data_IF_184689665192
#
_entry.id   IF_184689665192
#
_cell.length_a   1.000
_cell.length_b   1.000
_cell.length_c   1.000
_cell.angle_alpha   90.00
_cell.angle_beta   90.00
_cell.angle_gamma   90.00
#
_symmetry.space_group_name_H-M   'P 1'
#
loop_
_entity.id
_entity.type
_entity.pdbx_description
1 polymer ?
#
# COMPACT_ATOMS: atom_id res chain seq x y z
N UNK A 1 30.63 14.24 -9.77
CA UNK A 1 29.92 13.12 -10.31
C UNK A 1 29.71 12.18 -9.42
N UNK A 2 28.13 12.51 -8.92
CA UNK A 2 27.13 11.64 -7.67
C UNK A 2 27.12 10.30 -8.63
N UNK A 3 27.50 8.96 -7.76
CA UNK A 3 27.41 7.93 -8.72
C UNK A 3 26.07 7.62 -8.37
N UNK A 4 25.27 7.24 -9.62
CA UNK A 4 24.20 6.45 -9.56
C UNK A 4 23.77 5.66 -9.04
N UNK A 5 23.74 5.22 -7.96
CA UNK A 5 23.33 4.02 -7.64
C UNK A 5 21.98 3.37 -7.96
N UNK A 6 22.01 2.36 -8.49
CA UNK A 6 20.65 1.58 -8.87
C UNK A 6 20.13 1.23 -7.64
N UNK A 7 19.18 1.92 -7.14
CA UNK A 7 18.22 1.60 -5.87
C UNK A 7 17.61 -0.06 -5.84
N UNK A 8 18.42 -0.81 -5.49
CA UNK A 8 17.96 -1.82 -5.61
C UNK A 8 16.26 -2.43 -4.49
N UNK A 9 16.53 -1.16 -3.73
CA UNK A 9 15.70 -1.72 -2.76
C UNK A 9 13.91 -0.88 -3.03
N UNK A 10 14.05 -0.27 -4.31
CA UNK A 10 12.62 0.86 -4.97
C UNK A 10 11.53 -0.44 -4.52
N UNK A 11 11.24 -1.21 -5.12
CA UNK A 11 10.24 -2.29 -4.80
C UNK A 11 10.30 -2.75 -3.73
N UNK A 12 10.46 -3.01 -2.70
CA UNK A 12 10.60 -3.02 -1.58
C UNK A 12 10.41 -2.21 -0.29
N UNK A 13 10.98 -1.20 -0.49
CA UNK A 13 10.47 0.41 -0.05
C UNK A 13 8.90 0.24 -0.50
N UNK A 14 8.62 0.61 -1.46
CA UNK A 14 7.22 0.71 -2.15
C UNK A 14 6.25 -0.01 -1.46
N UNK A 15 6.60 -1.28 -1.20
CA UNK A 15 5.26 -2.13 -0.46
C UNK A 15 5.34 -1.55 1.15
N UNK A 16 6.62 -1.11 1.88
CA UNK A 16 6.60 -1.18 2.78
C UNK A 16 5.94 0.33 3.17
N UNK A 17 6.09 1.21 1.92
CA UNK A 17 5.12 2.53 2.29
C UNK A 17 4.10 2.73 2.06
N UNK A 18 3.71 1.15 1.08
CA UNK A 18 1.92 1.38 0.55
C UNK A 18 1.63 0.44 2.14
N UNK A 19 1.59 -0.62 2.05
CA UNK A 19 1.37 -1.39 3.91
C UNK A 19 1.86 -0.69 5.10
N UNK A 20 2.65 -0.04 5.35
CA UNK A 20 2.65 0.59 6.47
C UNK A 20 2.28 2.19 6.44
N UNK A 21 2.74 3.01 5.79
CA UNK A 21 2.33 4.37 5.58
C UNK A 21 0.91 4.85 5.66
N UNK A 22 0.47 4.17 4.47
CA UNK A 22 -1.07 4.44 3.82
C UNK A 22 -1.72 3.72 4.38
N UNK A 23 -1.78 2.56 5.65
CA UNK A 23 -2.32 2.02 6.57
C UNK A 23 -2.53 2.98 7.69
N UNK A 24 -1.79 3.37 8.22
CA UNK A 24 -1.87 3.93 9.20
C UNK A 24 -2.99 5.50 8.84
N UNK A 25 -2.18 6.41 7.51
CA UNK A 25 -2.72 7.30 7.13
C UNK A 25 -4.38 7.01 7.17
N UNK A 26 -4.42 5.83 6.26
CA UNK A 26 -6.10 5.34 6.27
C UNK A 26 -7.21 5.24 7.69
N UNK A 27 -6.51 4.50 8.54
CA UNK A 27 -7.02 4.45 9.55
C UNK A 27 -7.13 6.03 10.75
N UNK A 28 -6.16 6.69 10.40
CA UNK A 28 -6.47 7.58 10.92
C UNK A 28 -7.56 8.74 10.12
N UNK A 29 -7.51 8.84 8.81
CA UNK A 29 -8.44 9.92 8.24
C UNK A 29 -9.81 8.72 8.84
N UNK A 30 -10.33 7.68 8.38
CA UNK A 30 -11.86 7.02 8.36
C UNK A 30 -12.00 7.00 9.60
N UNK A 31 -11.60 6.81 11.09
CA UNK A 31 -11.85 6.69 12.25
C UNK A 31 -12.36 8.00 12.86
N UNK A 32 -11.16 9.00 12.40
CA UNK A 32 -11.63 10.51 12.84
C UNK A 32 -12.97 11.01 12.21
N UNK A 33 -13.17 10.53 10.35
CA UNK A 33 -14.67 11.06 10.26
C UNK A 33 -15.50 10.39 10.94
N UNK A 34 -15.27 8.97 10.89
CA UNK A 34 -16.50 8.16 12.00
C UNK A 34 -16.70 9.02 13.28
N UNK A 35 -15.95 9.06 14.31
CA UNK A 35 -15.88 9.05 15.73
C UNK A 35 -16.36 10.75 15.35
N UNK A 36 -15.88 11.52 14.69
CA UNK A 36 -16.40 13.27 14.74
C UNK A 36 -17.77 13.11 14.25
N UNK A 37 -18.23 12.59 13.35
CA UNK A 37 -19.56 12.28 13.18
C UNK A 37 -20.50 11.96 14.18
N UNK A 38 -20.04 10.82 14.67
CA UNK A 38 -20.96 9.85 16.14
C UNK A 38 -20.89 11.22 17.36
N UNK A 39 -19.92 11.75 17.16
CA UNK A 39 -19.72 12.79 18.56
C UNK A 39 -20.61 14.06 17.94
N UNK A 40 -20.36 14.25 17.24
CA UNK A 40 -21.61 15.61 16.53
C UNK A 40 -22.71 15.31 17.11
N UNK A 41 -23.58 14.23 16.69
CA UNK A 41 -24.54 13.75 16.71
C UNK A 41 -25.34 13.27 18.11
N UNK A 42 -24.54 12.93 19.15
CA UNK A 42 -24.62 12.76 20.42
C UNK A 42 -23.22 12.90 21.20
N UNK A 43 -23.93 13.17 22.79
CA UNK A 43 -22.72 13.33 23.81
C UNK A 43 -22.50 11.81 24.26
N UNK A 44 -23.29 10.59 24.20
CA UNK A 44 -23.17 9.54 24.66
C UNK A 44 -21.91 8.63 24.69
N UNK A 45 -20.65 8.62 25.40
CA UNK A 45 -19.57 8.12 25.29
C UNK A 45 -19.40 6.63 24.64
N UNK A 46 -20.33 5.92 25.13
CA UNK A 46 -20.40 4.35 24.72
C UNK A 46 -20.91 4.52 23.17
N UNK A 47 -22.11 4.95 22.68
CA UNK A 47 -21.92 5.12 21.10
C UNK A 47 -21.27 5.63 20.83
N UNK A 48 -20.10 6.51 20.44
CA UNK A 48 -19.16 6.89 20.26
C UNK A 48 -17.87 5.98 20.22
N UNK A 49 -17.84 5.02 20.97
CA UNK A 49 -16.78 4.35 21.59
C UNK A 49 -17.07 3.12 20.68
N UNK A 50 -18.30 2.45 20.67
CA UNK A 50 -19.17 1.04 20.40
C UNK A 50 -19.10 1.48 18.44
N UNK A 51 -19.48 2.59 18.04
CA UNK A 51 -18.94 3.04 16.52
C UNK A 51 -17.63 3.09 16.09
N UNK A 52 -17.03 3.70 16.98
CA UNK A 52 -15.72 3.91 16.50
C UNK A 52 -14.90 2.56 16.57
N UNK A 53 -15.20 1.67 17.83
CA UNK A 53 -14.60 0.01 17.31
C UNK A 53 -14.96 -0.87 16.44
N UNK A 54 -15.86 -0.88 16.09
CA UNK A 54 -16.81 -0.99 14.87
C UNK A 54 -15.99 -0.79 14.22
N UNK A 55 -16.08 0.75 13.44
CA UNK A 55 -15.22 1.12 12.54
C UNK A 55 -13.86 0.71 12.41
N UNK A 56 -13.11 0.46 13.43
CA UNK A 56 -11.32 0.19 13.67
C UNK A 56 -11.43 -1.35 12.91
N UNK A 57 -11.94 -1.99 13.49
CA UNK A 57 -12.33 -3.78 12.94
C UNK A 57 -12.59 -3.47 11.53
N UNK A 58 -14.14 -3.06 11.32
CA UNK A 58 -14.29 -3.45 9.86
C UNK A 58 -13.21 -2.70 8.97
N UNK A 59 -12.54 -1.68 9.07
CA UNK A 59 -12.00 -1.34 8.29
C UNK A 59 -10.51 -2.15 8.51
N UNK A 60 -10.04 -2.08 9.29
CA UNK A 60 -8.78 -3.07 9.63
C UNK A 60 -8.63 -4.45 8.58
N UNK A 61 -10.03 -5.44 9.00
CA UNK A 61 -9.66 -6.41 8.43
C UNK A 61 -10.06 -5.86 6.95
N UNK A 62 -10.88 -4.99 6.58
CA UNK A 62 -11.12 -4.78 4.79
C UNK A 62 -10.18 -4.34 4.40
N UNK A 63 -9.26 -3.85 4.78
CA UNK A 63 -7.80 -3.07 4.28
C UNK A 63 -6.60 -4.22 4.18
N UNK A 64 -6.99 -5.39 5.81
CA UNK A 64 -6.14 -6.14 5.56
C UNK A 64 -6.23 -7.64 4.50
N UNK A 65 -7.66 -7.55 4.19
CA UNK A 65 -8.33 -8.31 3.61
C UNK A 65 -8.03 -8.31 1.99
N UNK A 66 -7.95 -6.71 1.55
CA UNK A 66 -7.88 -6.14 0.42
C UNK A 66 -6.72 -6.23 0.16
N UNK A 67 -5.81 -6.34 0.82
CA UNK A 67 -3.86 -6.18 0.81
C UNK A 67 -3.79 -7.95 0.66
N UNK A 68 -4.37 -8.69 1.06
CA UNK A 68 -4.22 -9.96 1.11
C UNK A 68 -4.46 -10.65 0.14
N UNK A 69 -5.82 -10.10 -0.58
CA UNK A 69 -6.02 -10.32 -2.09
C UNK A 69 -5.47 -9.72 -3.42
N UNK A 70 -5.26 -8.53 -3.16
CA UNK A 70 -4.41 -7.83 -4.29
C UNK A 70 -2.83 -8.65 -4.15
N UNK A 71 -2.14 -8.86 -3.05
CA UNK A 71 -0.85 -9.36 -3.35
C UNK A 71 -0.51 -11.48 -3.43
N UNK A 72 -2.22 -11.63 -3.13
CA UNK A 72 -2.46 -13.12 -3.87
C UNK A 72 -2.47 -13.18 -5.24
N UNK A 73 -3.57 -12.11 -5.54
CA UNK A 73 -3.50 -12.58 -7.38
C UNK A 73 -2.04 -11.87 -7.69
N UNK A 74 -1.65 -10.78 -7.27
CA UNK A 74 -0.57 -10.90 -8.21
C UNK A 74 0.72 -12.00 -8.02
N UNK A 75 1.33 -12.44 -6.64
CA UNK A 75 1.81 -14.34 -6.91
C UNK A 75 1.03 -15.21 -7.67
N UNK A 76 0.01 -15.09 -7.44
CA UNK A 76 -1.22 -16.18 -8.46
C UNK A 76 -0.40 -15.98 -10.37
N UNK A 77 -0.74 -14.68 -10.28
CA UNK A 77 -0.51 -14.24 -12.40
C UNK A 77 1.35 -14.70 -12.06
N UNK A 78 2.18 -14.74 -11.26
CA UNK A 78 3.28 -14.50 -11.18
C UNK A 78 4.12 -16.05 -11.55
N UNK A 79 3.23 -16.76 -10.66
CA UNK A 79 3.00 -18.29 -10.75
C UNK A 79 2.79 -18.95 -12.16
N UNK A 80 1.59 -18.38 -12.65
CA UNK A 80 1.15 -19.15 -13.54
C UNK A 80 2.24 -18.56 -15.08
N UNK A 81 2.66 -17.28 -14.59
CA UNK A 81 3.68 -17.24 -15.99
C UNK A 81 4.67 -17.70 -15.96
N UNK A 82 5.60 -18.52 -14.64
CA UNK A 82 6.54 -19.21 -14.50
C UNK A 82 6.05 -20.62 -15.02
N UNK A 83 5.32 -21.11 -14.74
CA UNK A 83 4.56 -22.80 -15.28
C UNK A 83 4.15 -22.15 -16.30
N UNK A 84 3.78 -21.58 -17.07
CA UNK A 84 3.74 -21.23 -18.77
C UNK A 84 5.03 -21.59 -19.45
N UNK A 85 6.23 -20.79 -19.19
CA UNK A 85 7.62 -20.60 -19.31
C UNK A 85 7.99 -21.84 -19.44
N UNK A 86 7.97 -22.61 -18.04
CA UNK A 86 8.49 -23.73 -17.80
C UNK A 86 7.94 -24.90 -18.80
N UNK A 87 6.53 -24.94 -19.03
CA UNK A 87 5.94 -26.21 -19.73
C UNK A 87 6.08 -25.98 -21.19
N UNK A 88 6.60 -24.35 -21.70
CA UNK A 88 7.23 -23.93 -23.35
C UNK A 88 8.60 -24.40 -23.38
N UNK A 89 9.10 -24.36 -22.43
CA UNK A 89 10.29 -24.54 -22.34
C UNK A 89 10.79 -26.29 -22.39
N UNK A 90 10.06 -26.60 -21.30
CA UNK A 90 9.89 -28.30 -21.85
C UNK A 90 9.45 -28.96 -22.99
N UNK A 91 8.66 -27.96 -23.55
CA UNK A 91 7.71 -28.77 -24.39
C UNK A 91 8.50 -28.41 -26.27
N UNK A 92 8.82 -27.03 -26.15
CA UNK A 92 9.63 -26.23 -27.12
C UNK A 92 10.95 -25.66 -26.75
N UNK A 93 11.51 -26.16 -26.72
CA UNK A 93 13.17 -25.28 -26.53
C UNK A 93 13.51 -24.05 -27.67
N UNK A 94 13.10 -24.88 -28.56
CA UNK A 94 13.38 -23.42 -29.74
C UNK A 94 12.87 -22.80 -30.20
N UNK A 95 11.42 -22.98 -29.76
CA UNK A 95 10.55 -21.66 -29.48
C UNK A 95 10.54 -20.61 -28.20
N UNK A 96 11.05 -20.92 -27.02
CA UNK A 96 11.56 -20.92 -26.18
C UNK A 96 12.78 -19.92 -26.33
N UNK A 97 13.39 -20.28 -27.14
CA UNK A 97 14.77 -19.51 -27.53
C UNK A 97 14.44 -18.99 -28.54
N UNK A 98 13.45 -18.69 -29.62
CA UNK A 98 13.45 -17.61 -30.18
C UNK A 98 12.24 -16.72 -29.92
N UNK A 99 11.58 -17.02 -28.32
CA UNK A 99 10.97 -16.09 -27.69
C UNK A 99 11.77 -15.28 -26.78
N UNK A 100 12.42 -15.66 -26.44
CA UNK A 100 13.60 -15.15 -25.48
C UNK A 100 14.93 -14.18 -25.91
N UNK A 101 14.92 -14.33 -27.63
CA UNK A 101 15.72 -13.25 -28.65
C UNK A 101 14.79 -12.30 -28.82
N UNK A 102 13.63 -12.41 -29.16
CA UNK A 102 12.39 -11.43 -29.33
C UNK A 102 11.91 -10.64 -28.40
N UNK A 103 12.03 -10.94 -26.79
CA UNK A 103 12.02 -10.46 -25.96
C UNK A 103 13.53 -8.94 -25.44
N UNK A 104 14.52 -10.15 -25.85
CA UNK A 104 15.42 -9.21 -26.09
C UNK A 104 15.55 -7.85 -27.22
N UNK A 105 15.45 -8.35 -28.05
CA UNK A 105 15.09 -7.03 -28.97
C UNK A 105 13.72 -5.80 -28.56
N UNK A 106 12.84 -6.64 -28.25
CA UNK A 106 11.51 -5.91 -28.35
C UNK A 106 11.94 -4.82 -26.71
N UNK A 107 13.29 -5.29 -26.31
CA UNK A 107 13.54 -4.57 -24.69
C UNK A 107 14.42 -3.56 -24.94
N UNK A 108 14.88 -3.15 -26.36
CA UNK A 108 15.62 -2.81 -27.18
C UNK A 108 17.49 -3.11 -27.47
N UNK A 109 17.56 -4.23 -26.96
CA UNK A 109 18.82 -4.95 -27.66
C UNK A 109 18.90 -4.69 -28.69
N UNK A 110 19.80 -4.71 -29.51
CA UNK A 110 20.79 -5.07 -30.98
C UNK A 110 20.62 -6.46 -31.25
N UNK A 111 20.45 -6.63 -32.56
CA UNK A 111 20.62 -8.44 -32.81
C UNK A 111 21.39 -9.55 -32.48
N UNK A 112 23.01 -8.91 -32.49
CA UNK A 112 24.01 -9.51 -32.41
C UNK A 112 24.11 -9.78 -31.08
N UNK A 113 23.49 -8.78 -29.84
CA UNK A 113 23.79 -8.75 -28.52
C UNK A 113 22.78 -9.43 -28.17
N UNK A 114 21.13 -9.49 -28.76
CA UNK A 114 20.17 -9.94 -28.38
C UNK A 114 20.78 -11.64 -28.21
N UNK A 115 21.16 -12.44 -29.75
CA UNK A 115 21.56 -13.71 -29.73
C UNK A 115 22.25 -13.82 -28.95
N UNK A 116 23.47 -13.46 -28.40
CA UNK A 116 24.19 -13.56 -27.63
C UNK A 116 23.99 -13.92 -26.11
N UNK A 117 23.06 -12.81 -25.65
CA UNK A 117 22.28 -13.34 -24.41
C UNK A 117 21.62 -14.14 -24.45
N UNK A 118 20.50 -14.57 -25.37
CA UNK A 118 19.90 -15.75 -25.62
C UNK A 118 20.97 -16.58 -25.51
N UNK A 119 21.75 -17.10 -26.13
CA UNK A 119 22.73 -18.25 -26.21
C UNK A 119 23.72 -18.83 -24.78
N UNK A 120 23.69 -17.79 -23.83
CA UNK A 120 24.21 -17.43 -22.74
C UNK A 120 22.64 -17.97 -21.56
N UNK A 121 22.09 -17.17 -21.79
CA UNK A 121 20.89 -17.78 -20.85
C UNK A 121 20.64 -19.34 -20.99
N UNK A 122 20.80 -19.73 -22.24
CA UNK A 122 20.26 -21.37 -22.13
C UNK A 122 21.30 -22.53 -21.80
N UNK A 123 22.51 -21.41 -21.10
CA UNK A 123 23.82 -22.36 -20.85
C UNK A 123 23.12 -21.87 -19.37
N UNK A 124 23.12 -21.34 -18.64
CA UNK A 124 22.93 -20.93 -17.57
C UNK A 124 21.44 -21.50 -16.99
N UNK A 125 20.93 -20.52 -17.31
CA UNK A 125 19.03 -20.70 -16.47
C UNK A 125 18.24 -19.76 -17.37
N UNK A 126 17.94 -20.62 -18.61
CA UNK A 126 17.12 -19.95 -19.30
C UNK A 126 15.70 -19.63 -19.24
N UNK A 127 15.23 -20.49 -17.95
CA UNK A 127 13.68 -20.13 -17.35
C UNK A 127 13.58 -18.88 -16.65
N UNK A 128 14.66 -18.66 -15.56
CA UNK A 128 14.69 -17.20 -15.15
C UNK A 128 15.06 -15.92 -16.13
N UNK A 129 15.72 -16.10 -17.57
CA UNK A 129 15.77 -15.54 -18.47
C UNK A 129 14.39 -15.06 -19.12
N UNK A 130 13.61 -15.87 -19.22
CA UNK A 130 12.40 -15.61 -20.14
C UNK A 130 11.67 -15.17 -19.07
N UNK A 131 11.64 -15.34 -17.89
CA UNK A 131 10.26 -15.01 -17.05
C UNK A 131 10.98 -13.26 -16.70
N UNK A 132 11.85 -13.33 -16.30
CA UNK A 132 12.76 -12.01 -16.15
C UNK A 132 12.42 -10.80 -17.64
N UNK A 133 12.86 -11.25 -18.72
CA UNK A 133 13.23 -10.40 -19.47
C UNK A 133 11.83 -10.36 -20.16
N UNK A 134 10.71 -11.23 -20.04
CA UNK A 134 9.17 -11.22 -20.57
C UNK A 134 8.16 -10.82 -19.87
N UNK A 135 8.48 -10.79 -18.50
CA UNK A 135 7.42 -10.19 -17.23
C UNK A 135 8.22 -9.67 -16.30
N UNK A 136 9.49 -9.25 -16.29
CA UNK A 136 9.98 -7.74 -15.16
C UNK A 136 10.23 -8.88 -13.71
N UNK A 137 9.45 -10.15 -13.62
CA UNK A 137 9.81 -10.80 -12.52
C UNK A 137 11.03 -12.15 -12.36
N UNK A 138 11.35 -11.67 -11.11
CA UNK A 138 12.39 -12.67 -10.15
C UNK A 138 11.68 -13.63 -9.44
N UNK A 139 12.30 -14.70 -9.33
CA UNK A 139 11.60 -15.71 -9.18
C UNK A 139 11.77 -16.37 -7.88
N UNK A 140 12.77 -15.40 -7.27
CA UNK A 140 13.46 -15.78 -5.55
C UNK A 140 12.17 -14.66 -5.01
N UNK A 141 11.79 -13.93 -5.61
CA UNK A 141 11.27 -12.45 -4.66
C UNK A 141 9.56 -12.31 -4.78
N UNK A 142 8.92 -14.03 -4.82
CA UNK A 142 7.71 -13.47 -4.62
C UNK A 142 7.56 -13.06 -3.22
N UNK A 143 6.13 -11.72 -3.91
CA UNK A 143 5.65 -11.27 -2.87
C UNK A 143 4.68 -11.86 -2.06
N UNK A 144 4.67 -11.66 -0.57
CA UNK A 144 4.36 -12.34 0.98
C UNK A 144 3.15 -11.94 1.24
N UNK A 145 1.45 -12.55 0.74
CA UNK A 145 0.60 -12.04 1.01
C UNK A 145 -0.01 -11.71 2.29
N UNK A 146 0.58 -12.83 3.16
CA UNK A 146 0.21 -13.13 5.06
C UNK A 146 0.60 -11.40 5.02
N UNK A 147 2.29 -11.14 4.80
CA UNK A 147 2.72 -9.99 5.66
C UNK A 147 2.63 -8.80 5.06
N UNK A 148 2.09 -8.88 3.77
CA UNK A 148 1.41 -7.73 3.62
C UNK A 148 0.20 -7.19 3.97
N UNK A 149 -1.04 -8.75 4.57
CA UNK A 149 -2.14 -8.08 5.21
C UNK A 149 -1.57 -7.74 6.69
N UNK A 150 -1.19 -8.19 7.17
CA UNK A 150 -1.04 -8.38 8.63
C UNK A 150 -0.28 -6.75 9.10
N UNK A 151 0.39 -6.16 8.06
CA UNK A 151 1.35 -4.84 8.29
C UNK A 151 0.46 -3.93 8.21
N UNK A 152 -0.37 -4.13 6.94
CA UNK A 152 -1.93 -3.18 6.91
C UNK A 152 -2.64 -3.18 8.44
N UNK A 153 -3.27 -4.21 8.55
CA UNK A 153 -4.06 -4.44 9.78
C UNK A 153 -3.62 -3.65 10.89
N UNK A 154 -1.96 -4.42 11.22
CA UNK A 154 -1.81 -2.96 12.21
C UNK A 154 -1.30 -1.80 12.28
N UNK A 155 -0.65 -1.32 10.68
CA UNK A 155 -0.66 0.25 10.02
C UNK A 155 -1.94 0.88 10.62
N UNK A 156 -3.25 0.17 10.09
CA UNK A 156 -4.47 1.25 9.97
C UNK A 156 -4.70 0.93 11.41
N UNK A 157 -4.84 -0.52 12.73
CA UNK A 157 -5.29 -0.11 13.87
C UNK A 157 -4.22 1.02 14.58
N UNK A 158 -2.87 0.83 14.57
CA UNK A 158 -2.25 2.08 15.29
C UNK A 158 -2.57 3.62 14.83
N UNK A 159 -2.88 3.85 13.53
CA UNK A 159 -3.56 5.12 13.17
C UNK A 159 -4.61 4.84 13.70
N UNK A 160 -5.47 4.43 13.40
CA UNK A 160 -7.09 4.76 14.42
C UNK A 160 -7.01 4.97 15.87
N UNK A 161 -5.85 4.37 16.52
CA UNK A 161 -5.84 4.59 17.96
C UNK A 161 -5.81 6.25 18.46
N UNK A 162 -4.98 6.81 17.34
CA UNK A 162 -5.07 8.93 17.48
C UNK A 162 -6.50 8.80 18.03
N UNK A 163 -7.51 9.14 16.89
CA UNK A 163 -8.82 9.68 16.90
C UNK A 163 -9.39 8.69 17.97
N UNK A 164 -9.57 7.47 18.51
CA UNK A 164 -10.20 6.86 19.10
C UNK A 164 -9.41 7.36 20.55
N UNK A 165 -8.53 7.56 21.11
CA UNK A 165 -8.32 7.64 22.29
C UNK A 165 -8.41 9.32 22.44
N UNK A 166 -8.60 10.12 21.60
CA UNK A 166 -8.73 11.63 22.07
C UNK A 166 -10.16 11.70 22.20
N UNK A 167 -11.26 11.23 21.87
CA UNK A 167 -12.69 11.51 21.63
C UNK A 167 -13.56 11.18 22.81
N UNK A 168 -12.57 9.74 23.18
CA UNK A 168 -12.94 8.79 24.62
C UNK A 168 -12.50 9.36 26.01
N UNK A 169 -11.25 10.27 25.47
CA UNK A 169 -10.64 10.17 26.76
C UNK A 169 -10.85 11.86 27.37
N UNK A 170 -11.32 12.48 26.54
CA UNK A 170 -11.59 14.09 26.16
C UNK A 170 -13.00 14.04 26.93
N UNK A 171 -13.38 15.57 27.49
CA UNK A 171 -14.23 16.26 28.17
C UNK A 171 -15.08 16.46 26.98
N UNK A 172 -16.72 16.23 27.39
CA UNK A 172 -17.51 16.84 25.69
C UNK A 172 -17.24 17.72 25.31
N UNK A 173 -17.25 18.88 25.84
CA UNK A 173 -16.59 20.42 25.62
C UNK A 173 -15.46 21.11 24.65
N UNK A 174 -14.71 20.15 24.97
CA UNK A 174 -13.29 20.22 24.22
C UNK A 174 -13.04 18.84 23.29
N UNK A 175 -13.77 17.99 23.12
CA UNK A 175 -13.51 16.40 22.67
C UNK A 175 -12.90 16.51 21.19
N UNK A 176 -14.00 17.24 20.15
CA UNK A 176 -14.14 17.40 19.08
C UNK A 176 -12.67 18.22 18.43
N UNK A 177 -12.80 19.92 19.13
CA UNK A 177 -11.60 20.27 18.44
C UNK A 177 -10.00 19.60 19.17
N UNK A 178 -10.00 19.17 20.06
CA UNK A 178 -9.09 18.22 20.51
C UNK A 178 -8.38 17.23 19.57
N UNK A 179 -9.55 16.36 18.85
CA UNK A 179 -9.33 14.86 18.25
C UNK A 179 -8.97 15.81 17.10
N UNK A 180 -9.57 16.72 16.35
CA UNK A 180 -9.14 17.51 14.82
C UNK A 180 -7.76 17.99 15.39
N UNK A 181 -7.01 18.32 16.29
CA UNK A 181 -6.24 18.89 16.58
C UNK A 181 -4.56 17.58 16.53
N UNK A 182 -5.25 16.68 17.23
CA UNK A 182 -3.90 15.74 17.42
C UNK A 182 -4.70 14.92 16.01
N UNK A 183 -5.44 14.79 15.16
CA UNK A 183 -5.45 13.79 13.96
C UNK A 183 -4.60 14.95 13.41
N UNK A 184 -5.05 16.19 12.87
CA UNK A 184 -3.72 16.73 12.08
C UNK A 184 -2.76 17.00 12.01
N UNK A 185 -1.76 16.68 13.22
CA UNK A 185 -1.02 16.32 13.47
C UNK A 185 -0.45 15.31 13.33
N UNK A 186 -1.39 14.27 13.16
CA UNK A 186 -0.83 12.51 12.75
C UNK A 186 -0.49 12.81 11.51
N UNK A 187 -1.67 13.14 10.72
CA UNK A 187 -1.73 13.53 9.38
C UNK A 187 -0.67 13.97 9.03
N UNK A 188 0.02 15.07 9.52
CA UNK A 188 0.99 15.66 8.86
C UNK A 188 2.24 15.10 9.31
N UNK A 189 2.51 13.69 10.51
CA UNK A 189 3.37 13.20 10.60
C UNK A 189 3.46 11.74 9.33
N UNK A 190 2.23 11.35 8.87
CA UNK A 190 2.15 10.26 8.05
C UNK A 190 2.55 10.87 6.79
N UNK A 191 2.12 11.90 6.43
CA UNK A 191 2.41 12.58 5.37
C UNK A 191 4.18 12.80 5.48
N UNK A 192 4.86 13.50 6.08
CA UNK A 192 6.20 13.61 6.56
C UNK A 192 7.01 12.48 6.17
N UNK A 193 6.59 11.12 7.11
CA UNK A 193 7.28 9.70 6.90
C UNK A 193 7.06 8.92 5.99
N UNK A 194 5.79 9.44 5.26
CA UNK A 194 5.71 8.92 3.34
C UNK A 194 6.44 9.81 2.70
N UNK A 195 6.17 10.74 2.02
CA UNK A 195 7.42 11.51 1.33
C UNK A 195 8.78 11.51 1.70
N UNK A 196 9.11 11.48 2.93
CA UNK A 196 10.43 11.13 3.50
C UNK A 196 11.13 9.45 2.75
N UNK A 197 10.20 8.97 3.01
CA UNK A 197 10.94 7.35 2.46
C UNK A 197 10.07 6.64 1.29
N UNK A 198 9.30 7.68 1.12
CA UNK A 198 9.42 8.22 -0.95
C UNK A 198 10.13 8.85 -1.67
N UNK A 199 10.89 9.57 -1.36
CA UNK A 199 11.66 10.17 -1.71
C UNK A 199 11.17 11.64 -2.55
N UNK A 200 9.64 11.97 -2.18
CA UNK A 200 8.80 12.63 -2.60
C UNK A 200 8.66 13.83 -1.68
N UNK A 201 8.12 15.29 -2.59
CA UNK A 201 8.08 16.34 -2.34
C UNK A 201 7.27 16.60 -0.97
N UNK A 202 7.61 16.67 0.10
CA UNK A 202 7.13 16.61 1.95
C UNK A 202 6.17 17.53 1.84
N UNK A 203 6.24 19.02 1.74
CA UNK A 203 5.45 19.62 1.27
C UNK A 203 3.91 19.54 0.78
N UNK A 204 3.74 18.90 -0.38
CA UNK A 204 2.33 18.09 -1.09
C UNK A 204 1.98 17.45 -0.20
N UNK A 205 2.78 16.29 -0.28
CA UNK A 205 2.33 14.92 0.70
C UNK A 205 1.50 15.27 2.15
N UNK A 206 2.20 16.57 2.76
CA UNK A 206 1.76 16.71 4.11
C UNK A 206 0.75 17.59 4.06
N UNK A 207 0.08 18.71 3.21
CA UNK A 207 -0.54 19.37 2.93
C UNK A 207 -1.77 18.49 2.09
N UNK A 208 -1.41 17.44 1.44
CA UNK A 208 -2.94 16.41 0.61
C UNK A 208 -3.34 16.06 1.64
N UNK A 209 -2.73 15.21 2.94
CA UNK A 209 -3.20 13.94 4.03
C UNK A 209 -4.18 15.53 4.68
N UNK A 210 -3.41 16.70 5.28
CA UNK A 210 -4.13 17.63 6.01
C UNK A 210 -5.92 18.15 5.50
N UNK A 211 -5.43 18.39 4.39
CA UNK A 211 -6.67 18.59 3.35
C UNK A 211 -7.83 17.82 3.45
N UNK A 212 -7.65 16.57 2.70
CA UNK A 212 -8.53 14.93 2.93
C UNK A 212 -8.73 15.26 4.16
N UNK A 213 -7.96 14.78 5.29
CA UNK A 213 -8.25 14.71 6.80
C UNK A 213 -9.22 16.02 7.41
N UNK A 214 -9.05 16.83 7.19
CA UNK A 214 -9.74 18.19 7.75
C UNK A 214 -10.97 17.87 6.51
N UNK A 215 -10.82 17.63 5.41
CA UNK A 215 -12.36 18.13 4.76
C UNK A 215 -13.28 16.51 5.38
N UNK A 216 -12.81 15.37 5.12
CA UNK A 216 -13.35 13.97 5.87
C UNK A 216 -14.18 14.66 7.28
N UNK A 217 -13.43 14.90 7.98
CA UNK A 217 -13.95 15.81 9.78
C UNK A 217 -15.00 16.25 9.02
N UNK A 218 -14.80 17.85 8.57
CA UNK A 218 -15.80 18.34 8.45
C UNK A 218 -16.87 17.89 7.62
N UNK A 219 -16.98 17.37 6.12
CA UNK A 219 -18.30 16.80 6.00
C UNK A 219 -18.55 15.76 7.29
N UNK A 220 -18.06 14.46 7.61
CA UNK A 220 -19.03 14.27 8.62
C UNK A 220 -19.31 14.64 9.85
N UNK A 221 -18.58 15.67 10.41
CA UNK A 221 -19.52 16.40 11.60
C UNK A 221 -20.99 17.23 10.93
N UNK A 222 -20.69 17.75 9.90
CA UNK A 222 -21.63 18.32 9.02
C UNK A 222 -23.00 16.90 9.23
N UNK A 223 -22.56 16.33 8.34
CA UNK A 223 -23.48 14.75 8.41
C UNK A 223 -24.01 14.67 9.44
N UNK A 224 -23.56 14.64 10.36
CA UNK A 224 -23.62 13.99 12.51
C UNK A 224 -24.50 15.21 12.83
N UNK A 225 -24.23 16.33 12.16
CA UNK A 225 -24.98 17.71 12.87
C UNK A 225 -26.61 17.40 12.11
N UNK A 226 -27.03 16.93 11.05
CA UNK A 226 -27.78 16.81 10.51
C UNK A 226 -29.44 15.83 11.56
N UNK A 227 -28.13 14.92 11.82
CA UNK A 227 -29.10 13.78 12.53
C UNK A 227 -28.72 13.71 13.79
N UNK A 228 -28.66 14.64 14.40
CA UNK A 228 -28.61 14.68 15.77
C UNK A 228 -29.80 14.73 16.54
N UNK A 229 -29.02 13.75 18.21
CA UNK A 229 -30.24 13.36 18.64
C UNK A 229 -30.50 13.83 20.16
#
# INVERSE_FOLDING_TARGET
MEEHKIDKNFSGRLNILRAGVLGANDGIISIAGVVIGVASATDNVWIIFLSGLAAVLAGAFSMAGGEYVSVSTQKDTEEAAVARERELLEKNPDIARQSLYAAYVQNGECETSAQLMTNRAFLQDPLEALVQEKYGIEIEEFTNPWHAAVSSFLAFAVGALFPMITIILLPAGVRIWATVLIVALALLGTGYTSARLGKAPLKNAMIRNLAIGLLTMAVTYAVGQVFAI
#
